data_IF_833405283196
#
_entry.id   IF_833405283196
#
_cell.length_a   1.000
_cell.length_b   1.000
_cell.length_c   1.000
_cell.angle_alpha   90.00
_cell.angle_beta   90.00
_cell.angle_gamma   90.00
#
_symmetry.space_group_name_H-M   'P 1'
#
loop_
_entity.id
_entity.type
_entity.pdbx_description
1 polymer ?
#
# COMPACT_ATOMS: atom_id res chain seq x y z
N UNK A 1 4.16 9.57 -13.58
CA UNK A 1 5.45 9.32 -13.05
C UNK A 1 5.24 9.01 -11.76
N UNK A 2 6.13 7.88 -11.43
CA UNK A 2 5.87 8.12 -9.73
C UNK A 2 6.18 8.69 -8.65
N UNK A 3 6.97 10.20 -9.39
CA UNK A 3 7.31 11.19 -8.05
C UNK A 3 6.82 11.76 -7.98
N UNK A 4 5.53 12.17 -9.11
CA UNK A 4 4.58 13.64 -9.19
C UNK A 4 3.84 13.59 -7.86
N UNK A 5 3.89 12.72 -6.76
CA UNK A 5 3.00 12.73 -5.90
C UNK A 5 3.75 13.60 -4.21
N UNK A 6 4.88 12.87 -4.26
CA UNK A 6 5.65 13.10 -3.16
C UNK A 6 7.09 13.33 -3.31
N UNK A 7 7.86 13.50 -4.90
CA UNK A 7 8.69 13.36 -5.23
C UNK A 7 9.82 11.96 -4.20
N UNK A 8 9.33 11.06 -4.00
CA UNK A 8 9.82 10.12 -3.61
C UNK A 8 9.85 8.28 -5.17
N UNK A 9 10.21 8.31 -6.19
CA UNK A 9 9.88 7.25 -7.36
C UNK A 9 10.04 6.17 -6.69
N UNK A 10 10.96 5.66 -5.78
CA UNK A 10 11.68 4.96 -5.47
C UNK A 10 11.12 4.12 -4.55
N UNK A 11 9.93 4.57 -3.73
CA UNK A 11 9.14 4.43 -2.64
C UNK A 11 8.15 3.14 -3.00
N UNK A 12 8.00 2.43 -2.50
CA UNK A 12 7.22 0.85 -2.74
C UNK A 12 5.73 1.39 -3.22
N UNK A 13 5.12 1.98 -1.94
CA UNK A 13 3.56 2.64 -2.42
C UNK A 13 3.64 3.42 -3.86
N UNK A 14 4.71 3.76 -4.24
CA UNK A 14 4.63 4.38 -6.03
C UNK A 14 4.71 3.95 -7.20
N UNK A 15 4.59 2.50 -6.89
CA UNK A 15 5.14 1.75 -7.89
C UNK A 15 3.54 1.53 -8.99
N UNK A 16 4.12 1.27 -10.09
CA UNK A 16 2.93 1.26 -11.24
C UNK A 16 2.63 -0.61 -11.34
N UNK A 17 1.22 -0.25 -11.05
CA UNK A 17 0.66 -1.26 -11.33
C UNK A 17 1.07 -2.23 -12.99
N UNK A 18 0.92 -3.73 -12.39
CA UNK A 18 1.92 -4.74 -13.74
C UNK A 18 1.27 -5.72 -13.92
N UNK A 19 1.21 -6.31 -15.12
CA UNK A 19 0.11 -7.60 -15.03
C UNK A 19 1.43 -8.98 -14.69
N UNK A 20 2.61 -9.14 -14.70
CA UNK A 20 3.82 -9.24 -14.33
C UNK A 20 4.40 -8.82 -12.86
N UNK A 21 4.12 -8.91 -11.87
CA UNK A 21 4.75 -8.24 -11.18
C UNK A 21 5.20 -9.09 -9.65
N UNK A 22 6.37 -9.30 -9.48
CA UNK A 22 6.66 -10.04 -8.34
C UNK A 22 7.58 -9.56 -7.53
N UNK A 23 6.88 -9.55 -6.30
CA UNK A 23 7.42 -8.99 -4.31
C UNK A 23 7.08 -7.38 -4.71
N UNK A 24 6.44 -6.59 -5.67
CA UNK A 24 6.13 -5.30 -5.89
C UNK A 24 7.33 -5.13 -6.39
N UNK A 25 8.26 -5.25 -6.58
CA UNK A 25 9.63 -5.34 -7.14
C UNK A 25 10.25 -4.67 -6.28
N UNK A 26 10.01 -5.03 -4.84
CA UNK A 26 10.52 -4.47 -4.03
C UNK A 26 11.85 -5.20 -3.35
N UNK A 27 13.06 -4.09 -2.97
CA UNK A 27 13.88 -4.68 -1.82
C UNK A 27 13.59 -4.24 -0.49
N UNK A 28 13.99 -4.70 0.51
CA UNK A 28 13.82 -4.25 1.50
C UNK A 28 14.91 -4.05 2.35
N UNK A 29 15.62 -3.13 2.93
CA UNK A 29 16.24 -2.88 3.81
C UNK A 29 16.14 -2.61 5.52
N UNK A 30 16.74 -3.99 5.84
CA UNK A 30 16.41 -3.69 7.53
C UNK A 30 17.51 -3.06 7.93
N UNK A 31 17.13 -1.93 8.87
CA UNK A 31 18.33 -0.99 9.37
C UNK A 31 17.92 -1.15 11.04
N UNK A 32 19.17 -1.55 11.06
CA UNK A 32 19.24 -2.09 12.58
C UNK A 32 20.44 -1.62 13.45
N UNK A 33 20.24 -0.85 14.35
CA UNK A 33 21.21 -0.09 15.16
C UNK A 33 22.46 -1.70 16.18
N UNK A 34 23.55 -0.90 16.10
CA UNK A 34 23.85 -1.67 16.88
C UNK A 34 24.78 -1.22 17.98
N UNK A 35 24.29 -1.63 19.33
CA UNK A 35 24.91 -0.83 20.53
C UNK A 35 26.14 -1.40 20.94
N UNK A 36 26.81 -2.13 20.47
CA UNK A 36 28.27 -3.19 20.88
C UNK A 36 29.10 -2.20 20.00
N UNK A 37 29.35 -2.52 18.59
CA UNK A 37 29.85 -1.82 17.37
C UNK A 37 29.66 -0.56 17.74
N UNK A 38 28.50 0.34 18.41
CA UNK A 38 28.09 1.38 18.00
C UNK A 38 28.01 1.59 16.35
N UNK A 39 27.34 1.25 16.06
CA UNK A 39 27.61 1.05 14.27
C UNK A 39 26.12 0.88 13.62
N UNK A 40 25.45 1.19 12.75
CA UNK A 40 24.51 0.67 12.29
C UNK A 40 25.05 -0.80 11.10
N UNK A 41 23.60 -1.61 11.50
CA UNK A 41 24.15 -2.75 10.00
C UNK A 41 22.55 -2.67 9.61
N UNK A 42 22.67 -2.57 7.88
CA UNK A 42 21.77 -2.54 7.29
C UNK A 42 22.04 -3.88 6.01
N UNK A 43 20.92 -4.98 6.07
CA UNK A 43 20.94 -5.43 5.53
C UNK A 43 19.80 -5.74 4.54
N UNK A 44 20.22 -6.50 3.37
CA UNK A 44 18.97 -5.74 2.08
C UNK A 44 18.74 -7.59 1.94
N UNK A 45 17.02 -7.55 1.31
CA UNK A 45 16.37 -8.60 1.09
C UNK A 45 15.48 -8.48 -0.40
N UNK A 46 15.69 -9.36 -1.20
CA UNK A 46 16.22 -10.55 -1.62
C UNK A 46 17.97 -10.10 -1.45
N UNK A 47 18.91 -11.08 -1.42
CA UNK A 47 20.45 -10.68 -1.80
C UNK A 47 20.71 -9.71 -2.59
N UNK A 48 21.97 -9.00 -2.22
CA UNK A 48 22.38 -7.69 -3.03
C UNK A 48 23.03 -8.09 -3.92
N UNK A 49 23.00 -9.20 -4.83
CA UNK A 49 23.55 -9.53 -6.37
C UNK A 49 23.95 -8.11 -7.21
N UNK A 50 23.16 -7.09 -7.24
CA UNK A 50 22.74 -6.31 -7.87
C UNK A 50 22.58 -4.74 -7.31
N UNK A 51 23.03 -4.84 -5.74
CA UNK A 51 22.74 -3.21 -5.32
C UNK A 51 24.26 -3.14 -4.48
N UNK A 52 24.89 -1.87 -5.22
CA UNK A 52 25.89 -1.38 -3.89
C UNK A 52 25.74 -0.77 -2.69
N UNK A 53 25.98 -1.03 -1.56
CA UNK A 53 24.65 -0.44 -0.31
C UNK A 53 26.49 0.23 0.24
N UNK A 54 26.39 1.67 0.17
CA UNK A 54 27.33 2.49 1.31
C UNK A 54 26.24 3.13 2.37
N UNK A 55 26.89 2.86 3.25
CA UNK A 55 26.27 3.33 4.75
C UNK A 55 27.10 4.44 5.61
N UNK A 56 26.70 5.31 5.63
CA UNK A 56 27.47 6.20 6.00
C UNK A 56 26.62 7.22 7.15
N UNK A 57 25.31 6.12 7.99
CA UNK A 57 24.52 6.37 8.61
C UNK A 57 25.75 6.73 10.45
N UNK A 58 25.34 7.92 11.19
CA UNK A 58 25.93 8.18 12.54
C UNK A 58 24.59 7.10 13.49
N UNK A 59 25.25 6.52 14.33
CA UNK A 59 24.32 6.50 15.28
C UNK A 59 24.23 7.42 16.56
N UNK A 60 23.29 7.74 16.96
CA UNK A 60 22.70 8.93 17.72
C UNK A 60 21.56 8.71 18.81
N UNK A 61 21.52 9.06 20.13
CA UNK A 61 20.52 8.63 21.37
C UNK A 61 19.65 9.96 21.31
N UNK A 62 18.68 10.40 20.11
CA UNK A 62 18.27 11.24 20.32
C UNK A 62 16.56 10.51 20.11
N UNK A 63 15.15 10.81 20.42
CA UNK A 63 14.23 10.08 20.26
C UNK A 63 14.25 9.77 18.78
N UNK A 64 13.66 8.44 18.59
CA UNK A 64 13.38 8.36 17.24
C UNK A 64 11.74 9.17 16.71
N UNK A 65 12.48 10.08 15.76
CA UNK A 65 11.29 11.16 15.17
C UNK A 65 10.93 10.24 13.53
N UNK A 66 10.64 11.08 12.56
CA UNK A 66 10.68 11.05 11.38
C UNK A 66 11.71 10.46 10.61
N UNK A 67 12.20 9.15 11.49
CA UNK A 67 13.82 8.57 11.00
C UNK A 67 13.34 8.21 9.19
N UNK A 68 12.56 8.37 8.63
CA UNK A 68 12.92 8.34 6.92
C UNK A 68 13.13 9.73 6.53
N UNK A 69 12.77 10.66 6.68
CA UNK A 69 13.44 12.04 6.59
C UNK A 69 14.63 12.79 7.07
N UNK A 70 15.05 12.04 8.06
CA UNK A 70 16.85 11.92 8.44
C UNK A 70 17.59 10.63 7.87
N UNK A 71 16.78 10.09 7.03
CA UNK A 71 17.88 9.13 6.16
C UNK A 71 18.01 10.17 4.60
N UNK A 72 19.08 10.84 4.51
CA UNK A 72 19.73 11.34 3.29
C UNK A 72 19.58 9.99 2.41
N UNK A 73 18.85 9.57 1.38
CA UNK A 73 18.92 8.63 0.32
C UNK A 73 19.65 9.19 -0.87
N UNK A 74 20.57 8.64 -1.58
CA UNK A 74 20.79 8.69 -2.57
C UNK A 74 20.87 7.59 -3.59
N UNK A 75 20.17 7.05 -4.89
CA UNK A 75 20.22 6.27 -5.41
C UNK A 75 20.77 6.42 -6.83
N UNK A 76 21.54 5.72 -7.17
CA UNK A 76 22.10 5.80 -8.40
C UNK A 76 22.44 4.53 -9.33
N UNK A 77 21.23 4.36 -10.31
CA UNK A 77 20.90 3.10 -11.62
C UNK A 77 21.83 3.33 -12.72
N UNK A 78 22.94 2.73 -12.48
CA UNK A 78 23.73 2.43 -13.87
C UNK A 78 23.22 1.24 -14.76
N UNK A 79 22.65 1.85 -16.35
CA UNK A 79 21.74 1.84 -16.79
C UNK A 79 22.70 0.62 -17.99
N UNK A 80 24.40 0.83 -18.02
CA UNK A 80 25.04 0.64 -19.10
C UNK A 80 25.68 -0.34 -18.44
N UNK A 81 25.90 -0.61 -17.12
CA UNK A 81 27.00 -1.75 -16.39
C UNK A 81 25.98 -3.21 -16.05
N UNK A 82 25.27 -4.13 -16.34
CA UNK A 82 24.85 -5.05 -15.66
C UNK A 82 23.67 -4.29 -14.52
N UNK A 83 22.61 -3.13 -14.91
CA UNK A 83 21.64 -2.63 -14.34
C UNK A 83 22.20 -2.41 -12.37
N UNK A 84 23.67 -2.56 -12.18
CA UNK A 84 23.66 -2.31 -10.75
C UNK A 84 23.19 -1.05 -10.15
N UNK A 85 23.13 -1.26 -9.09
CA UNK A 85 22.15 0.22 -8.30
C UNK A 85 22.94 0.42 -7.22
N UNK A 86 23.55 1.47 -7.09
CA UNK A 86 24.13 2.31 -5.85
C UNK A 86 23.45 2.69 -4.90
N UNK A 87 23.41 2.44 -3.74
CA UNK A 87 22.14 3.00 -2.66
C UNK A 87 23.43 3.40 -1.67
N UNK A 88 22.92 4.71 -1.31
CA UNK A 88 23.65 5.45 -0.37
C UNK A 88 23.40 6.18 0.67
N UNK A 89 23.27 5.52 2.10
CA UNK A 89 22.43 6.48 3.02
C UNK A 89 23.53 7.57 3.87
N UNK A 90 22.91 8.15 4.49
CA UNK A 90 23.73 9.30 4.79
C UNK A 90 22.63 10.15 6.13
N UNK A 91 23.35 10.55 7.36
CA UNK A 91 22.72 11.18 8.28
C UNK A 91 22.54 10.48 9.55
N UNK A 92 21.58 10.92 10.22
CA UNK A 92 21.66 10.33 11.27
C UNK A 92 20.72 9.22 11.77
N UNK A 93 20.74 8.01 12.55
CA UNK A 93 19.58 7.10 13.09
C UNK A 93 20.31 7.27 14.61
N UNK A 94 18.27 6.91 15.29
CA UNK A 94 18.36 7.19 16.84
C UNK A 94 18.49 5.34 17.53
N UNK A 95 19.12 4.85 17.97
CA UNK A 95 18.76 4.21 18.67
C UNK A 95 17.92 3.67 19.38
N UNK A 96 16.85 4.48 19.55
CA UNK A 96 15.76 4.70 20.04
C UNK A 96 14.50 4.21 18.64
N UNK A 97 14.84 4.36 17.30
CA UNK A 97 14.14 3.84 16.58
C UNK A 97 14.33 2.53 16.90
N UNK A 98 15.26 1.70 16.97
CA UNK A 98 15.11 0.47 17.19
C UNK A 98 15.49 -0.30 15.12
N UNK A 99 14.87 -1.52 15.51
CA UNK A 99 14.94 -2.25 14.42
C UNK A 99 13.93 -1.41 13.82
N UNK A 100 14.13 -1.39 11.77
CA UNK A 100 13.24 -0.29 11.05
C UNK A 100 13.00 -1.05 9.75
N UNK A 101 12.38 -1.13 8.69
CA UNK A 101 12.55 -1.85 7.44
C UNK A 101 11.85 -0.58 6.34
N UNK A 102 12.87 -0.47 5.53
CA UNK A 102 12.49 0.65 4.32
C UNK A 102 12.54 -0.04 2.96
N UNK A 103 11.65 -0.18 2.40
CA UNK A 103 11.34 -1.03 1.14
C UNK A 103 11.24 -0.09 -0.19
N UNK A 104 12.65 -0.03 -0.78
CA UNK A 104 12.43 0.39 -1.92
C UNK A 104 12.26 -0.36 -3.49
N UNK A 105 12.04 0.62 -4.66
CA UNK A 105 11.68 -0.22 -6.00
C UNK A 105 13.08 0.61 -6.88
N UNK A 106 14.06 -0.10 -6.98
CA UNK A 106 15.13 -0.06 -7.19
C UNK A 106 15.95 -0.45 -8.76
N UNK A 107 14.83 -0.91 -9.21
CA UNK A 107 14.81 -1.93 -10.88
C UNK A 107 13.37 -2.08 -11.26
N UNK A 108 13.39 -2.03 -12.79
CA UNK A 108 12.40 -2.32 -13.69
C UNK A 108 11.90 -3.48 -13.40
N UNK A 109 10.52 -4.00 -14.01
CA UNK A 109 9.87 -5.46 -13.50
C UNK A 109 11.25 -6.47 -14.29
N UNK A 110 11.07 -6.68 -15.73
CA UNK A 110 12.57 -7.53 -16.54
C UNK A 110 13.62 -8.09 -15.29
N UNK A 111 14.12 -6.67 -15.20
CA UNK A 111 15.76 -7.21 -14.63
C UNK A 111 15.37 -7.55 -13.09
N UNK A 112 14.05 -6.67 -11.95
CA UNK A 112 13.84 -7.66 -10.50
C UNK A 112 13.37 -9.02 -11.16
N UNK A 113 12.63 -9.03 -11.88
CA UNK A 113 11.93 -10.69 -11.88
C UNK A 113 13.36 -11.85 -12.49
N UNK A 114 14.27 -11.18 -13.15
CA UNK A 114 15.34 -11.85 -13.76
C UNK A 114 16.18 -12.07 -12.55
N UNK A 115 16.52 -11.68 -12.13
CA UNK A 115 17.77 -11.53 -11.08
C UNK A 115 17.43 -12.59 -9.63
N UNK A 116 15.63 -12.32 -9.11
CA UNK A 116 15.12 -13.26 -8.51
C UNK A 116 15.35 -14.63 -8.84
N UNK A 117 14.75 -14.84 -10.26
CA UNK A 117 14.27 -15.92 -10.51
C UNK A 117 15.76 -16.81 -10.76
N UNK A 118 16.90 -15.98 -11.06
CA UNK A 118 18.21 -16.44 -10.50
C UNK A 118 18.99 -16.91 -9.64
N UNK A 119 18.50 -16.18 -8.64
CA UNK A 119 19.06 -16.41 -7.49
C UNK A 119 18.11 -17.47 -6.96
N UNK A 120 16.67 -17.77 -6.75
CA UNK A 120 16.13 -18.62 -6.45
C UNK A 120 16.44 -20.18 -7.02
N UNK A 121 16.65 -20.23 -8.43
CA UNK A 121 17.36 -21.06 -9.58
C UNK A 121 18.05 -21.55 -8.73
N UNK A 122 19.38 -21.17 -8.71
CA UNK A 122 20.68 -21.07 -7.83
C UNK A 122 20.63 -21.97 -6.78
N UNK A 123 20.03 -21.57 -5.90
CA UNK A 123 19.74 -21.35 -4.66
C UNK A 123 19.42 -23.36 -4.59
N UNK A 124 18.31 -23.73 -5.51
CA UNK A 124 18.11 -25.18 -6.10
C UNK A 124 19.18 -25.95 -6.69
N UNK A 125 20.32 -25.49 -7.12
CA UNK A 125 21.56 -26.03 -7.95
C UNK A 125 21.12 -25.77 -9.52
N UNK A 126 19.79 -24.73 -10.03
CA UNK A 126 20.03 -25.35 -11.07
C UNK A 126 20.78 -23.86 -11.79
N UNK A 127 21.26 -23.65 -13.01
CA UNK A 127 21.60 -23.11 -13.57
C UNK A 127 20.95 -22.11 -15.10
N UNK A 128 21.11 -20.86 -14.98
CA UNK A 128 20.53 -19.61 -15.76
C UNK A 128 20.76 -18.93 -16.93
N UNK A 129 21.47 -19.58 -17.64
CA UNK A 129 22.38 -19.22 -19.19
C UNK A 129 21.65 -18.17 -20.31
N UNK A 130 20.56 -17.74 -20.41
CA UNK A 130 19.59 -17.12 -20.72
C UNK A 130 19.55 -15.54 -20.39
N UNK A 131 18.61 -15.10 -21.38
CA UNK A 131 18.04 -13.43 -21.11
C UNK A 131 16.63 -13.51 -21.22
N UNK A 132 16.51 -12.28 -20.11
CA UNK A 132 15.37 -11.95 -20.20
C UNK A 132 14.66 -11.00 -21.70
N UNK A 133 13.36 -11.39 -21.50
CA UNK A 133 12.73 -10.63 -23.21
C UNK A 133 11.44 -10.38 -22.65
N UNK A 134 10.43 -8.66 -22.80
CA UNK A 134 9.34 -8.72 -23.26
C UNK A 134 9.08 -8.98 -24.11
N UNK A 135 7.31 -9.92 -24.14
CA UNK A 135 6.74 -10.19 -25.51
C UNK A 135 5.41 -11.15 -25.09
N UNK A 136 4.83 -11.45 -25.93
CA UNK A 136 3.83 -12.41 -25.73
C UNK A 136 4.07 -13.24 -25.90
N UNK A 137 3.24 -14.26 -25.21
CA UNK A 137 4.00 -15.95 -25.10
C UNK A 137 3.01 -16.38 -26.35
N UNK A 138 4.09 -17.03 -26.94
CA UNK A 138 3.22 -18.27 -28.25
C UNK A 138 2.35 -19.22 -28.19
N UNK A 139 1.34 -18.89 -29.04
CA UNK A 139 0.23 -20.02 -28.50
C UNK A 139 0.87 -21.81 -28.07
N UNK A 140 1.73 -22.06 -29.28
CA UNK A 140 1.94 -23.28 -29.24
C UNK A 140 3.16 -23.49 -28.08
N UNK A 141 3.09 -23.36 -26.90
CA UNK A 141 4.19 -23.46 -25.54
C UNK A 141 3.14 -24.80 -24.67
N UNK A 142 4.44 -25.52 -23.97
CA UNK A 142 4.04 -26.07 -22.81
C UNK A 142 3.91 -25.54 -21.52
N UNK A 143 2.56 -25.46 -21.00
CA UNK A 143 2.33 -24.99 -19.84
C UNK A 143 3.35 -25.70 -18.80
N UNK A 144 4.26 -25.50 -18.22
CA UNK A 144 4.57 -25.85 -17.19
C UNK A 144 4.23 -25.97 -15.49
N UNK A 145 3.55 -24.72 -15.12
CA UNK A 145 2.94 -24.36 -13.90
C UNK A 145 1.40 -23.42 -14.24
N UNK A 146 0.98 -23.64 -12.95
CA UNK A 146 -0.26 -22.86 -12.63
C UNK A 146 -0.07 -22.17 -11.27
N UNK A 147 0.19 -20.45 -10.81
CA UNK A 147 0.28 -20.61 -9.62
C UNK A 147 -1.20 -19.69 -9.62
N UNK A 148 -2.05 -20.17 -8.18
CA UNK A 148 -3.12 -19.14 -8.24
C UNK A 148 -3.06 -18.40 -6.94
N UNK A 149 -3.44 -17.03 -6.93
CA UNK A 149 -3.37 -16.07 -5.95
C UNK A 149 -3.90 -16.74 -4.78
N UNK A 150 -4.39 -16.29 -3.34
CA UNK A 150 -5.04 -16.29 -2.79
C UNK A 150 -6.60 -15.60 -2.90
N UNK A 151 -7.61 -16.38 -2.57
CA UNK A 151 -9.13 -15.60 -2.40
C UNK A 151 -8.81 -14.41 -2.53
N UNK A 152 -9.52 -13.28 -3.08
CA UNK A 152 -9.88 -12.10 -3.31
C UNK A 152 -10.57 -11.40 -2.02
N UNK A 153 -10.83 -11.68 -1.14
CA UNK A 153 -11.55 -12.00 0.24
C UNK A 153 -9.84 -11.48 1.11
N UNK A 154 -8.93 -12.07 1.38
CA UNK A 154 -7.55 -12.17 1.47
C UNK A 154 -7.39 -10.98 0.68
N UNK A 155 -7.08 -10.58 -0.33
CA UNK A 155 -6.28 -9.41 -1.29
C UNK A 155 -6.99 -8.81 -0.56
N UNK A 156 -8.39 -8.05 -0.57
CA UNK A 156 -9.53 -6.85 -0.61
C UNK A 156 -8.88 -6.53 1.32
N UNK A 157 -8.49 -7.40 2.05
CA UNK A 157 -7.87 -7.69 3.38
C UNK A 157 -6.90 -7.31 3.76
N UNK A 158 -5.74 -7.43 2.53
CA UNK A 158 -4.31 -6.89 2.79
C UNK A 158 -4.28 -5.55 2.31
N UNK A 159 -5.00 -5.35 1.48
CA UNK A 159 -5.49 -4.38 0.85
C UNK A 159 -5.68 -2.90 2.07
N UNK A 160 -6.99 -3.24 2.53
CA UNK A 160 -7.86 -2.52 3.34
C UNK A 160 -6.52 -2.69 4.68
N UNK A 161 -6.31 -3.16 5.22
CA UNK A 161 -5.67 -3.52 6.48
C UNK A 161 -4.30 -2.45 6.42
N UNK A 162 -3.19 -2.43 5.33
CA UNK A 162 -1.83 -2.00 5.30
C UNK A 162 -2.36 -0.80 4.24
N UNK A 163 -3.43 -0.51 3.82
CA UNK A 163 -3.48 0.37 2.76
C UNK A 163 -2.59 0.37 1.76
N UNK A 164 -2.60 -0.77 0.93
CA UNK A 164 -2.15 -1.59 0.06
C UNK A 164 -2.09 -0.27 -1.69
N UNK A 165 -1.49 0.75 -2.08
CA UNK A 165 -1.92 1.20 -3.04
C UNK A 165 -1.31 0.46 -4.32
N UNK A 166 -0.62 -0.33 -4.62
CA UNK A 166 -0.27 -1.35 -5.84
C UNK A 166 -1.49 -2.17 -5.83
N UNK A 167 -1.92 -2.75 -5.13
CA UNK A 167 -2.59 -4.27 -4.65
C UNK A 167 -3.84 -3.11 -5.38
N UNK A 168 -4.31 -2.25 -4.17
CA UNK A 168 -5.63 -1.43 -5.54
C UNK A 168 -5.66 -1.05 -6.67
N UNK A 169 -4.17 -0.68 -7.00
CA UNK A 169 -4.43 -0.43 -8.71
C UNK A 169 -4.54 -1.51 -9.18
N UNK A 170 -3.81 -2.28 -8.76
CA UNK A 170 -4.20 -3.77 -9.99
C UNK A 170 -5.68 -4.46 -9.67
N UNK A 171 -6.22 -3.96 -8.53
CA UNK A 171 -7.61 -4.67 -8.14
C UNK A 171 -8.54 -3.77 -9.09
N UNK A 172 -8.32 -2.69 -9.55
CA UNK A 172 -9.27 -1.16 -10.26
C UNK A 172 -9.04 -1.63 -11.46
N UNK A 173 -8.02 -2.66 -12.26
CA UNK A 173 -7.40 -2.68 -13.53
C UNK A 173 -7.96 -4.21 -13.76
N UNK A 174 -8.25 -4.87 -13.17
CA UNK A 174 -8.72 -6.06 -13.15
C UNK A 174 -10.59 -6.25 -12.96
N UNK A 175 -11.05 -5.00 -12.48
CA UNK A 175 -12.46 -5.29 -12.84
C UNK A 175 -12.72 -4.48 -14.13
N UNK A 176 -11.33 -3.90 -15.13
CA UNK A 176 -11.73 -3.61 -16.86
C UNK A 176 -11.87 -4.60 -17.41
N UNK A 177 -11.09 -6.19 -16.98
CA UNK A 177 -11.58 -7.41 -17.40
C UNK A 177 -12.27 -8.17 -17.34
N UNK A 178 -13.42 -7.67 -16.31
CA UNK A 178 -14.56 -8.71 -16.08
C UNK A 178 -15.09 -9.11 -16.81
N UNK A 179 -15.54 -8.34 -18.07
CA UNK A 179 -16.27 -8.47 -19.09
C UNK A 179 -15.48 -9.22 -20.24
N UNK A 180 -14.35 -9.49 -20.41
CA UNK A 180 -13.99 -9.82 -21.95
C UNK A 180 -12.35 -10.11 -21.80
N UNK A 181 -11.54 -10.97 -22.39
CA UNK A 181 -9.99 -10.89 -23.09
C UNK A 181 -9.74 -10.32 -23.03
N UNK A 182 -9.12 -8.77 -23.39
CA UNK A 182 -9.10 -7.54 -23.59
C UNK A 182 -8.42 -7.11 -22.52
N UNK A 183 -7.21 -6.36 -22.88
CA UNK A 183 -5.98 -5.91 -22.03
C UNK A 183 -7.09 -5.41 -21.29
N UNK A 184 -6.30 -4.83 -19.66
CA UNK A 184 -7.22 -3.63 -18.69
C UNK A 184 -6.92 -2.15 -19.31
N UNK A 185 -7.62 -1.83 -19.21
CA UNK A 185 -7.42 -0.21 -19.49
C UNK A 185 -8.47 0.46 -18.19
N UNK A 186 -7.44 1.76 -18.01
CA UNK A 186 -8.54 3.26 -16.88
C UNK A 186 -9.59 2.88 -17.14
N UNK A 187 -9.83 3.21 -18.06
CA UNK A 187 -11.21 3.58 -18.84
C UNK A 187 -12.31 2.69 -18.88
N UNK A 188 -11.55 1.09 -18.99
CA UNK A 188 -12.84 -0.10 -18.75
C UNK A 188 -13.18 -0.48 -17.47
N UNK A 189 -12.01 0.07 -16.42
CA UNK A 189 -11.90 0.02 -15.50
C UNK A 189 -13.18 0.90 -14.67
N UNK A 190 -12.90 2.25 -15.04
CA UNK A 190 -13.87 3.50 -14.59
C UNK A 190 -15.13 2.81 -15.12
N UNK A 191 -15.70 2.36 -16.19
CA UNK A 191 -16.73 1.83 -16.28
C UNK A 191 -17.32 0.75 -15.88
N UNK A 192 -16.62 -0.23 -15.87
CA UNK A 192 -16.69 -1.31 -14.52
C UNK A 192 -17.70 -0.66 -13.38
N UNK A 193 -16.84 0.13 -13.00
CA UNK A 193 -17.48 1.01 -11.92
C UNK A 193 -18.62 1.77 -11.55
N UNK A 194 -18.86 2.89 -13.07
CA UNK A 194 -20.16 3.71 -12.81
C UNK A 194 -21.33 2.17 -13.55
N UNK A 195 -20.85 1.19 -14.44
CA UNK A 195 -22.04 0.46 -14.45
C UNK A 195 -22.61 -0.53 -13.18
N UNK A 196 -21.61 -0.89 -12.31
CA UNK A 196 -21.46 -1.41 -11.16
C UNK A 196 -22.24 -0.18 -10.19
N UNK A 197 -22.41 1.02 -10.52
CA UNK A 197 -23.24 2.16 -9.19
C UNK A 197 -24.14 1.86 -9.70
N UNK A 198 -24.31 2.05 -11.14
CA UNK A 198 -26.07 2.14 -11.90
C UNK A 198 -26.57 0.83 -11.33
N UNK A 199 -26.22 -0.41 -11.40
CA UNK A 199 -27.00 -1.54 -11.37
C UNK A 199 -26.77 -1.49 -9.60
N UNK A 200 -26.76 -0.97 -8.64
CA UNK A 200 -27.26 -0.60 -7.53
C UNK A 200 -27.69 0.50 -6.89
N UNK A 201 -28.28 1.29 -8.31
CA UNK A 201 -29.33 2.79 -8.57
C UNK A 201 -28.65 3.72 -7.28
N UNK A 202 -27.17 3.83 -7.58
CA UNK A 202 -26.23 4.64 -6.80
C UNK A 202 -25.99 5.46 -8.03
N UNK A 203 -26.46 7.20 -7.51
CA UNK A 203 -25.88 7.92 -8.74
C UNK A 203 -25.25 9.00 -7.99
N UNK A 204 -23.69 9.14 -7.75
CA UNK A 204 -23.21 9.57 -7.63
C UNK A 204 -22.56 10.76 -8.90
N UNK A 205 -22.96 11.60 -8.99
CA UNK A 205 -22.76 12.92 -10.55
C UNK A 205 -20.69 13.40 -10.24
N UNK A 206 -20.67 13.89 -8.80
CA UNK A 206 -19.26 14.32 -8.35
C UNK A 206 -17.98 13.48 -8.28
N UNK A 207 -18.72 11.87 -8.41
CA UNK A 207 -17.99 10.57 -8.44
C UNK A 207 -16.59 10.76 -9.44
N UNK A 208 -15.46 10.73 -9.12
CA UNK A 208 -14.13 10.51 -9.49
C UNK A 208 -13.49 9.53 -9.27
N UNK A 209 -12.95 8.71 -10.04
CA UNK A 209 -11.60 7.69 -9.92
C UNK A 209 -10.97 7.59 -11.31
N UNK A 210 -9.66 7.50 -10.66
CA UNK A 210 -8.77 7.57 -11.68
C UNK A 210 -7.62 5.96 -11.25
N UNK A 211 -7.27 5.71 -10.51
CA UNK A 211 -6.62 4.53 -9.85
C UNK A 211 -7.07 3.44 -8.97
N UNK A 212 -8.01 3.79 -8.42
CA UNK A 212 -8.87 2.57 -6.92
C UNK A 212 -7.77 2.90 -5.91
N UNK A 213 -6.59 3.47 -5.99
CA UNK A 213 -5.87 3.33 -4.16
C UNK A 213 -5.79 4.85 -3.83
N UNK A 214 -6.83 5.87 -4.35
CA UNK A 214 -7.10 7.00 -3.80
C UNK A 214 -5.80 8.10 -3.72
N UNK A 215 -4.88 7.43 -4.60
CA UNK A 215 -3.22 8.57 -4.52
C UNK A 215 -3.53 9.41 -5.51
N UNK A 216 -4.75 10.01 -5.91
CA UNK A 216 -4.53 10.97 -7.26
C UNK A 216 -5.36 11.88 -6.16
N UNK A 217 -5.40 13.27 -6.44
CA UNK A 217 -5.44 14.57 -6.42
C UNK A 217 -6.62 14.59 -6.72
N UNK A 218 -7.19 14.21 -7.95
CA UNK A 218 -8.63 14.43 -8.51
C UNK A 218 -9.83 13.55 -8.11
N UNK A 219 -9.26 12.38 -7.32
CA UNK A 219 -10.31 12.04 -6.56
C UNK A 219 -11.43 12.10 -5.74
N UNK A 220 -12.78 12.10 -6.18
CA UNK A 220 -13.61 12.79 -5.68
C UNK A 220 -14.80 11.81 -4.95
N UNK A 221 -15.33 12.00 -3.38
CA UNK A 221 -16.77 11.82 -3.36
C UNK A 221 -16.86 12.23 -2.24
N UNK A 222 -18.62 12.93 -2.10
CA UNK A 222 -18.83 13.46 -0.99
C UNK A 222 -19.29 12.68 0.03
N UNK A 223 -18.91 13.20 1.11
CA UNK A 223 -19.21 12.10 2.66
C UNK A 223 -20.84 11.58 2.27
N UNK A 224 -21.65 12.29 2.05
CA UNK A 224 -23.18 11.74 1.69
C UNK A 224 -22.87 10.74 1.27
N UNK A 225 -22.44 10.50 -0.27
CA UNK A 225 -22.34 9.47 -1.21
C UNK A 225 -21.10 8.06 -0.58
N UNK A 226 -20.03 8.32 0.31
CA UNK A 226 -19.24 7.36 0.37
C UNK A 226 -19.93 6.76 1.63
N UNK A 227 -21.06 7.35 2.35
CA UNK A 227 -21.86 6.51 3.39
C UNK A 227 -23.04 5.90 2.94
N UNK A 228 -23.51 6.51 1.81
CA UNK A 228 -24.53 5.59 1.40
C UNK A 228 -24.07 4.30 0.12
N UNK A 229 -22.71 4.53 -0.23
CA UNK A 229 -22.31 3.51 -0.74
C UNK A 229 -21.42 2.61 0.46
N UNK A 230 -21.05 2.80 1.20
CA UNK A 230 -21.46 1.54 3.21
C UNK A 230 -22.62 1.08 3.63
N UNK A 231 -23.13 2.00 4.09
CA UNK A 231 -24.60 1.40 3.87
C UNK A 231 -25.72 0.37 2.77
N UNK A 232 -24.87 0.37 1.87
CA UNK A 232 -25.21 -0.87 0.73
C UNK A 232 -24.32 -1.58 0.96
N UNK A 233 -23.08 -1.45 0.96
CA UNK A 233 -22.04 -2.46 1.53
C UNK A 233 -22.53 -3.54 2.54
N UNK A 234 -23.27 -2.74 3.88
CA UNK A 234 -22.91 -3.70 4.75
C UNK A 234 -24.64 -4.65 4.20
N UNK A 235 -25.34 -3.92 3.23
CA UNK A 235 -26.62 -4.81 3.18
C UNK A 235 -26.40 -6.22 2.11
N UNK A 236 -25.06 -6.22 1.70
CA UNK A 236 -24.58 -6.96 0.53
C UNK A 236 -24.40 -8.35 0.96
N UNK A 237 -24.44 -10.02 0.45
CA UNK A 237 -23.74 -10.71 0.57
C UNK A 237 -22.62 -10.58 1.15
N UNK A 238 -21.71 -9.73 0.55
CA UNK A 238 -20.26 -9.87 0.85
C UNK A 238 -19.78 -8.69 2.24
N UNK A 239 -20.90 -8.65 3.01
CA UNK A 239 -21.21 -7.40 4.14
C UNK A 239 -19.65 -8.48 5.02
N UNK A 240 -19.64 -9.35 5.45
CA UNK A 240 -18.43 -9.90 6.51
C UNK A 240 -17.63 -10.06 6.15
N UNK A 241 -16.81 -10.65 5.04
CA UNK A 241 -15.93 -10.14 4.35
C UNK A 241 -15.12 -8.52 3.80
N UNK A 242 -15.88 -7.73 3.56
CA UNK A 242 -15.93 -6.27 3.58
C UNK A 242 -15.60 -5.63 5.27
N UNK A 243 -16.45 -5.92 5.79
CA UNK A 243 -16.07 -5.28 7.36
C UNK A 243 -14.99 -5.89 8.00
N UNK A 244 -14.80 -7.18 8.16
CA UNK A 244 -13.37 -7.52 8.49
C UNK A 244 -12.37 -7.31 7.84
N UNK A 245 -12.43 -6.98 6.79
CA UNK A 245 -11.47 -6.03 6.04
C UNK A 245 -10.64 -5.26 6.81
N UNK A 246 -11.54 -4.17 7.07
CA UNK A 246 -10.94 -3.18 7.58
C UNK A 246 -10.43 -3.08 8.69
N UNK A 247 -9.59 -1.95 8.90
CA UNK A 247 -8.63 -1.78 10.26
C UNK A 247 -9.41 -1.70 11.56
N UNK A 248 -8.82 -2.39 12.22
CA UNK A 248 -9.69 -2.45 13.71
C UNK A 248 -9.44 -1.59 14.56
N UNK A 249 -10.08 -0.55 15.07
CA UNK A 249 -9.49 0.13 16.20
C UNK A 249 -8.71 -0.20 17.07
N UNK A 250 -7.75 -0.01 17.51
CA UNK A 250 -6.64 -0.11 18.54
C UNK A 250 -6.15 -1.69 18.43
N UNK A 251 -6.33 -2.34 17.60
CA UNK A 251 -5.82 -3.69 17.32
C UNK A 251 -5.13 -4.03 16.23
N UNK A 252 -5.35 -3.28 14.89
CA UNK A 252 -4.73 -4.06 13.92
C UNK A 252 -5.00 -2.86 12.63
N UNK A 253 -4.08 -3.17 12.18
CA UNK A 253 -3.75 -2.23 10.41
C UNK A 253 -3.31 -0.61 10.83
N UNK A 254 -4.28 0.24 10.13
CA UNK A 254 -3.54 1.46 10.02
C UNK A 254 -4.00 2.49 11.76
N UNK A 255 -5.22 1.77 12.12
CA UNK A 255 -5.94 2.03 13.82
C UNK A 255 -5.47 1.51 14.58
N UNK A 256 -4.22 0.65 14.48
CA UNK A 256 -3.38 -0.13 15.68
C UNK A 256 -2.79 0.52 16.52
N UNK A 257 -2.44 1.83 16.61
CA UNK A 257 -1.87 2.85 17.71
C UNK A 257 -2.87 3.82 18.12
N UNK A 258 -4.03 3.53 17.78
CA UNK A 258 -5.04 4.70 17.54
C UNK A 258 -5.79 4.40 18.59
N UNK A 259 -6.37 5.48 20.12
CA UNK A 259 -7.16 4.97 21.08
C UNK A 259 -7.15 3.74 21.69
N UNK A 260 -5.58 3.31 21.97
CA UNK A 260 -5.23 2.13 22.59
C UNK A 260 -5.37 2.34 24.35
N UNK A 261 -6.43 1.50 24.74
CA UNK A 261 -6.51 1.38 25.87
C UNK A 261 -7.78 2.11 26.50
N UNK A 262 -8.56 2.47 25.81
CA UNK A 262 -9.81 3.51 25.93
C UNK A 262 -11.33 2.90 25.56
N UNK A 263 -12.51 3.00 26.08
CA UNK A 263 -13.36 2.17 25.92
C UNK A 263 -13.85 1.58 24.29
N UNK A 264 -13.18 2.32 23.16
CA UNK A 264 -13.65 2.03 22.28
C UNK A 264 -12.81 1.41 21.12
N UNK A 265 -11.71 0.84 21.99
CA UNK A 265 -10.91 -0.41 21.14
C UNK A 265 -11.77 -1.30 20.87
N UNK A 266 -11.69 -2.45 19.60
CA UNK A 266 -12.46 -2.89 18.67
C UNK A 266 -13.37 -2.57 18.26
N UNK A 267 -14.20 -1.41 18.92
CA UNK A 267 -15.64 -1.31 18.58
C UNK A 267 -15.47 -0.69 17.07
N UNK A 268 -14.92 -0.17 16.39
CA UNK A 268 -14.91 0.56 14.74
C UNK A 268 -14.09 -0.18 14.00
N UNK A 269 -14.68 -0.22 12.86
CA UNK A 269 -13.59 -1.19 11.29
C UNK A 269 -13.68 0.44 10.58
N UNK A 270 -12.37 0.83 10.13
CA UNK A 270 -12.43 2.17 9.58
C UNK A 270 -11.11 2.09 9.15
N UNK A 271 -11.24 2.42 7.70
CA UNK A 271 -10.67 2.56 6.75
C UNK A 271 -10.17 3.89 6.82
N UNK A 272 -8.54 4.32 7.02
CA UNK A 272 -7.70 5.63 6.71
C UNK A 272 -7.45 6.17 5.51
N UNK A 273 -7.34 7.08 5.40
CA UNK A 273 -6.69 7.69 4.09
C UNK A 273 -5.87 9.46 4.38
N UNK A 274 -4.86 9.40 3.82
CA UNK A 274 -3.89 10.36 4.07
C UNK A 274 -3.08 10.73 2.95
N UNK A 275 -2.76 11.83 2.58
CA UNK A 275 -2.25 13.12 1.99
C UNK A 275 -1.76 14.00 2.44
N UNK A 276 -0.67 14.72 1.68
CA UNK A 276 -0.08 16.06 2.45
C UNK A 276 -1.64 17.04 1.83
N UNK A 277 -1.55 17.35 3.06
CA UNK A 277 -3.73 18.58 2.52
C UNK A 277 -4.73 18.17 2.65
N UNK A 278 -4.66 16.07 3.54
CA UNK A 278 -6.03 14.94 3.35
C UNK A 278 -6.00 14.71 4.51
N UNK A 279 -6.90 14.41 5.10
CA UNK A 279 -6.74 13.55 6.11
C UNK A 279 -8.17 13.16 6.28
N UNK A 280 -8.92 11.58 6.34
CA UNK A 280 -9.90 10.93 6.22
C UNK A 280 -10.09 9.52 6.93
N UNK A 281 -11.25 9.71 7.20
CA UNK A 281 -11.96 8.34 8.23
C UNK A 281 -13.44 7.62 7.06
N UNK A 282 -13.62 6.42 7.28
CA UNK A 282 -14.68 6.05 6.74
C UNK A 282 -14.67 4.28 7.22
N UNK A 283 -16.00 4.23 7.66
CA UNK A 283 -15.96 2.82 7.92
C UNK A 283 -17.33 2.58 8.71
N UNK A 284 -17.56 1.75 9.58
CA UNK A 284 -18.40 1.51 10.75
C UNK A 284 -18.20 1.31 12.27
N UNK A 285 -18.71 1.37 13.16
CA UNK A 285 -18.47 1.64 14.82
C UNK A 285 -19.79 1.37 15.57
N UNK A 286 -19.63 0.36 15.91
CA UNK A 286 -20.65 0.06 17.11
C UNK A 286 -20.66 0.81 18.11
N UNK A 287 -21.90 1.45 18.37
CA UNK A 287 -22.00 2.42 19.83
C UNK A 287 -22.13 1.21 21.38
N UNK A 288 -22.69 1.87 22.37
CA UNK A 288 -22.59 1.23 23.42
C UNK A 288 -24.07 0.53 23.42
N UNK A 289 -24.97 0.58 23.02
CA UNK A 289 -26.24 -0.12 22.26
C UNK A 289 -25.70 -1.07 21.83
N UNK A 290 -24.69 -1.73 20.66
CA UNK A 290 -24.85 -2.69 20.21
C UNK A 290 -25.72 -2.24 18.32
N UNK A 291 -25.82 -0.87 18.34
CA UNK A 291 -26.13 -0.68 16.79
C UNK A 291 -25.00 -0.12 16.24
N UNK A 292 -25.18 -0.29 14.97
CA UNK A 292 -23.63 -0.33 14.11
C UNK A 292 -24.46 0.90 13.26
N UNK A 293 -23.43 1.86 13.17
CA UNK A 293 -23.67 3.45 12.62
C UNK A 293 -21.97 3.53 11.80
N UNK A 294 -22.36 3.91 9.92
CA UNK A 294 -21.54 4.36 9.28
C UNK A 294 -20.86 5.84 9.77
N UNK A 295 -19.79 5.76 9.52
CA UNK A 295 -19.05 7.04 9.80
C UNK A 295 -18.16 7.02 8.77
N UNK A 296 -17.93 8.89 8.84
CA UNK A 296 -17.23 9.26 7.28
C UNK A 296 -16.74 10.84 7.47
N UNK A 297 -15.76 10.96 7.85
CA UNK A 297 -14.96 12.41 7.81
C UNK A 297 -13.63 12.05 6.85
N UNK A 298 -14.01 13.54 5.93
CA UNK A 298 -13.02 13.94 5.13
C UNK A 298 -12.29 15.28 5.54
N UNK A 299 -11.53 15.59 5.42
CA UNK A 299 -10.60 16.88 5.69
C UNK A 299 -9.78 16.94 4.66
N UNK A 300 -10.07 18.05 3.91
CA UNK A 300 -9.16 18.79 2.93
C UNK A 300 -8.63 19.99 3.50
N UNK A 301 -7.21 20.31 3.70
CA UNK A 301 -6.83 21.62 4.51
C UNK A 301 -5.29 21.07 4.49
N UNK A 302 -4.33 22.44 4.54
CA UNK A 302 -3.04 22.50 4.36
C UNK A 302 -2.59 22.09 6.01
N UNK A 303 -3.32 21.87 7.09
CA UNK A 303 -2.95 21.59 8.17
C UNK A 303 -4.05 20.43 8.77
N UNK A 304 -4.14 20.02 7.70
CA UNK A 304 -5.29 18.82 8.19
C UNK A 304 -5.24 17.53 9.10
N UNK A 305 -3.72 17.46 9.59
CA UNK A 305 -3.26 16.79 10.63
C UNK A 305 -4.07 16.91 11.75
N UNK A 306 -4.35 18.35 12.53
CA UNK A 306 -4.88 18.78 13.33
C UNK A 306 -6.23 18.21 13.54
N UNK A 307 -6.98 17.66 12.79
CA UNK A 307 -8.82 16.83 11.93
C UNK A 307 -7.90 15.46 12.84
N UNK A 308 -7.25 15.16 13.41
CA UNK A 308 -6.71 13.75 14.25
C UNK A 308 -7.89 13.72 15.78
N UNK A 309 -7.29 14.87 16.20
CA UNK A 309 -8.41 14.77 17.65
C UNK A 309 -9.85 14.95 17.44
N UNK A 310 -10.23 16.01 16.29
CA UNK A 310 -11.72 15.83 16.31
C UNK A 310 -12.27 14.27 15.62
N UNK A 311 -11.50 13.59 14.38
CA UNK A 311 -12.01 12.50 14.39
C UNK A 311 -11.94 11.05 15.34
N UNK A 312 -10.98 12.14 16.34
CA UNK A 312 -10.94 10.47 17.34
C UNK A 312 -12.17 11.18 18.43
N UNK A 313 -12.67 12.59 18.65
CA UNK A 313 -13.81 12.76 19.69
C UNK A 313 -14.90 12.23 18.80
N UNK A 314 -15.05 12.34 17.78
CA UNK A 314 -16.40 11.68 17.17
C UNK A 314 -16.69 10.44 16.78
N UNK A 315 -15.45 9.72 16.85
CA UNK A 315 -15.87 8.73 17.31
C UNK A 315 -16.32 8.22 18.70
N UNK A 316 -15.35 8.32 19.81
CA UNK A 316 -15.92 8.78 21.16
C UNK A 316 -17.76 8.28 21.24
N UNK A 317 -18.12 10.26 20.91
CA UNK A 317 -19.19 10.37 20.64
C UNK A 317 -20.35 9.57 20.08
N UNK A 318 -19.71 9.14 19.19
CA UNK A 318 -20.57 7.76 18.38
C UNK A 318 -21.00 6.62 19.24
N UNK A 319 -19.51 6.27 20.41
CA UNK A 319 -19.83 5.06 21.15
C UNK A 319 -20.61 5.32 22.37
N UNK A 320 -20.70 6.70 22.62
CA UNK A 320 -20.95 7.06 23.98
C UNK A 320 -22.55 7.60 23.95
N UNK A 321 -22.90 8.19 22.18
CA UNK A 321 -24.13 8.68 21.92
C UNK A 321 -24.98 7.25 21.59
N UNK A 322 -25.35 6.55 22.99
CA UNK A 322 -26.63 5.34 23.03
C UNK A 322 -28.03 6.65 24.26
#
# INVERSE_FOLDING_TARGET
DPAVFDNKPYRAYNIAPEALLVNYRTTELRITPQLESKNIRIIINPLPEFIDLNNNLKLTWGKCGEWRNALGTNIRIDTESNHRTSVTFNGSYSINCGEKSLLLSLHNSPTYTLELFKHLWREQGGIFNGKVRAGTVPDERLQLETHQSPPLAEIIRDINKFSNNIAARQLYLALGTVTGNEPATLTKSNDAIRQWLMSKKLDFPEFIIENGSGLSRNGRISARHLGKLLLKAFQSSVMPEFISSLPILAVDGTMKKRLNGTTVTGQAHIKTGLLNGVKTMAGYMLDKSGRRVTVVFLVNHYNSESAQHAMDSLLHWIYERS
#
